data_IF_378980553171
#
_entry.id   IF_378980553171
#
_cell.length_a   1.000
_cell.length_b   1.000
_cell.length_c   1.000
_cell.angle_alpha   90.00
_cell.angle_beta   90.00
_cell.angle_gamma   90.00
#
_symmetry.space_group_name_H-M   'P 1'
#
loop_
_entity.id
_entity.type
_entity.pdbx_description
1 polymer ?
#
# COMPACT_ATOMS: atom_id res chain seq x y z
N UNK A 1 -5.83 7.16 -11.54
CA UNK A 1 -6.58 6.10 -10.35
C UNK A 1 -7.59 5.01 -11.43
N UNK A 2 -6.95 3.97 -10.38
CA UNK A 2 -7.11 2.79 -11.69
C UNK A 2 -7.16 1.76 -10.51
N UNK A 3 -8.70 0.93 -10.25
CA UNK A 3 -9.81 1.02 -11.54
C UNK A 3 -11.15 1.12 -10.16
N UNK A 4 -12.29 2.17 -10.62
CA UNK A 4 -13.44 2.09 -10.11
C UNK A 4 -14.37 1.02 -11.23
N UNK A 5 -14.44 -0.41 -10.87
CA UNK A 5 -15.25 -1.22 -11.89
C UNK A 5 -16.43 -1.96 -10.62
N UNK A 6 -17.46 -1.19 -10.17
CA UNK A 6 -18.51 -2.19 -9.82
C UNK A 6 -18.65 -3.16 -8.86
N UNK A 7 -16.91 -3.62 -8.10
CA UNK A 7 -16.90 -4.31 -7.26
C UNK A 7 -16.28 -4.30 -5.92
N UNK A 8 -17.31 -4.19 -5.24
CA UNK A 8 -16.74 -3.72 -3.79
C UNK A 8 -15.82 -4.63 -3.34
N UNK A 9 -14.39 -4.27 -3.80
CA UNK A 9 -13.30 -4.31 -3.38
C UNK A 9 -12.63 -4.11 -1.89
N UNK A 10 -12.97 -5.07 -0.91
CA UNK A 10 -12.98 -5.46 0.49
C UNK A 10 -11.26 -5.81 0.77
N UNK A 11 -10.53 -5.39 1.04
CA UNK A 11 -9.32 -6.09 1.89
C UNK A 11 -9.70 -6.92 3.12
N UNK A 12 -9.56 -8.02 2.92
CA UNK A 12 -9.67 -9.24 4.02
C UNK A 12 -9.06 -9.07 4.86
N UNK A 13 -7.63 -8.77 4.63
CA UNK A 13 -6.66 -9.11 5.62
C UNK A 13 -5.71 -8.12 4.79
N UNK A 14 -4.98 -7.58 5.96
CA UNK A 14 -3.50 -6.40 5.60
C UNK A 14 -2.65 -6.94 4.54
N UNK A 15 -2.60 -8.52 4.08
CA UNK A 15 -1.45 -9.26 3.17
C UNK A 15 -2.51 -8.78 1.75
N UNK A 16 -3.55 -8.07 1.63
CA UNK A 16 -4.59 -8.10 0.46
C UNK A 16 -4.12 -6.68 0.19
N UNK A 17 -3.31 -5.66 1.25
CA UNK A 17 -2.69 -4.37 0.99
C UNK A 17 -1.91 -3.86 0.91
N UNK A 18 -1.50 -3.29 -0.27
CA UNK A 18 0.25 -2.80 -0.40
C UNK A 18 -0.37 -1.10 -0.54
N UNK A 19 0.77 -0.47 0.54
CA UNK A 19 0.80 0.78 0.10
C UNK A 19 2.11 1.39 -0.45
N UNK A 20 2.22 2.25 -1.37
CA UNK A 20 2.86 2.83 -2.34
C UNK A 20 2.91 4.06 -2.20
N UNK A 21 4.21 4.24 -1.37
CA UNK A 21 4.65 5.91 -1.60
C UNK A 21 6.10 6.41 -1.81
N UNK A 22 5.86 7.71 -2.95
CA UNK A 22 6.87 7.97 -4.04
C UNK A 22 7.26 6.82 -5.15
N UNK A 23 5.84 6.27 -5.57
CA UNK A 23 6.58 5.32 -6.21
C UNK A 23 7.03 3.54 -6.15
N UNK A 24 7.13 3.76 -4.74
CA UNK A 24 7.83 2.10 -4.01
C UNK A 24 6.69 1.58 -3.40
N UNK A 25 6.80 0.62 -3.35
CA UNK A 25 6.07 -0.43 -2.15
C UNK A 25 6.57 -0.62 -1.01
N UNK A 26 5.68 -0.62 0.13
CA UNK A 26 6.11 -0.11 1.54
C UNK A 26 5.94 -1.91 2.14
N UNK A 27 7.17 -2.11 2.53
CA UNK A 27 7.28 -3.54 3.23
C UNK A 27 6.93 -3.46 4.50
N UNK A 28 6.05 -4.31 5.02
CA UNK A 28 5.27 -4.60 6.23
C UNK A 28 6.48 -4.64 7.80
N UNK A 29 7.70 -4.67 7.12
CA UNK A 29 9.01 -4.44 8.05
C UNK A 29 9.56 -3.56 8.63
N UNK A 30 9.13 -2.51 7.77
CA UNK A 30 9.64 -1.37 7.57
C UNK A 30 9.39 -0.29 8.04
N UNK A 31 9.64 0.52 9.00
CA UNK A 31 8.81 1.67 9.54
C UNK A 31 8.78 3.36 8.82
N UNK A 32 8.08 3.40 8.55
CA UNK A 32 7.23 4.68 7.74
C UNK A 32 8.60 5.83 7.75
N UNK A 33 9.52 6.18 9.02
CA UNK A 33 10.10 6.45 8.45
C UNK A 33 11.93 6.07 7.62
N UNK A 34 11.66 5.00 7.50
CA UNK A 34 12.88 4.20 6.90
C UNK A 34 11.94 4.38 5.02
N UNK A 35 10.83 4.36 4.87
CA UNK A 35 10.30 4.07 3.54
C UNK A 35 10.25 6.01 2.95
N UNK A 36 10.55 6.88 3.81
CA UNK A 36 10.62 8.42 3.61
C UNK A 36 12.04 8.70 2.45
N UNK A 37 11.49 9.65 1.34
CA UNK A 37 12.28 9.94 0.44
C UNK A 37 12.90 11.03 0.72
N UNK A 38 14.28 11.66 0.45
CA UNK A 38 15.09 12.13 0.84
C UNK A 38 14.28 13.50 0.46
N UNK A 39 13.75 13.87 -0.49
CA UNK A 39 13.03 14.75 -1.36
C UNK A 39 11.80 14.91 -1.46
N UNK A 40 11.01 13.62 -1.03
CA UNK A 40 9.29 13.73 -1.34
C UNK A 40 8.78 14.07 -0.02
N UNK A 41 9.23 14.49 1.22
CA UNK A 41 8.40 14.89 2.02
C UNK A 41 8.61 16.13 2.82
N UNK A 42 7.99 17.07 2.87
CA UNK A 42 7.94 17.99 3.61
C UNK A 42 8.17 18.35 4.79
N UNK A 43 8.90 18.72 6.09
CA UNK A 43 8.89 18.42 7.14
C UNK A 43 7.40 19.72 7.48
N UNK A 44 6.26 18.90 8.38
CA UNK A 44 5.18 19.49 8.54
C UNK A 44 4.17 19.39 7.66
N UNK A 45 4.74 18.76 6.62
CA UNK A 45 3.45 18.47 4.97
C UNK A 45 2.73 16.81 5.25
N UNK A 46 1.49 16.78 5.12
CA UNK A 46 1.45 15.52 4.95
C UNK A 46 1.63 14.51 4.38
N UNK A 47 1.74 12.85 3.94
CA UNK A 47 1.89 11.74 2.98
C UNK A 47 0.52 11.68 2.60
N UNK A 48 0.73 11.46 1.51
CA UNK A 48 -0.73 10.69 0.83
C UNK A 48 0.41 9.49 0.13
N UNK A 49 -0.38 8.70 0.70
CA UNK A 49 -0.23 6.98 0.42
C UNK A 49 -1.31 6.66 -0.96
N UNK A 50 -0.70 5.73 -2.26
CA UNK A 50 -1.40 5.17 -2.99
C UNK A 50 -1.73 3.82 -2.32
N UNK A 51 -3.14 3.07 -2.28
CA UNK A 51 -3.40 2.13 -1.65
C UNK A 51 -3.92 1.02 -2.84
N UNK A 52 -3.24 0.10 -3.06
CA UNK A 52 -3.86 -1.04 -3.78
C UNK A 52 -4.02 -1.96 -3.11
N UNK A 53 -5.48 -2.52 -3.24
CA UNK A 53 -5.99 -4.15 -3.10
C UNK A 53 -5.97 -5.36 -3.45
N UNK A 54 -4.87 -5.87 -3.90
CA UNK A 54 -4.36 -7.28 -4.26
C UNK A 54 -4.90 -8.54 -3.49
N UNK A 55 -6.57 -8.60 -3.73
CA UNK A 55 -6.32 -10.40 -2.95
C UNK A 55 -5.50 -11.07 -2.80
N UNK A 56 -5.41 -11.58 -1.63
CA UNK A 56 -4.00 -12.67 -1.56
C UNK A 56 -4.93 -13.76 -2.22
N UNK A 57 -4.41 -15.20 -2.88
CA UNK A 57 -5.18 -15.94 -3.13
C UNK A 57 -4.42 -16.91 -2.25
N UNK A 58 -5.43 -17.71 -1.77
CA UNK A 58 -5.51 -18.63 -0.42
C UNK A 58 -4.65 -19.44 -0.96
N UNK A 59 -3.73 -19.39 0.18
CA UNK A 59 -2.26 -20.43 -0.21
C UNK A 59 -2.93 -21.92 -0.01
N UNK A 60 -2.90 -22.76 -1.05
CA UNK A 60 -3.45 -24.09 -1.33
C UNK A 60 -2.81 -24.90 -0.18
N UNK A 61 -3.47 -25.13 1.30
CA UNK A 61 -2.96 -26.12 2.05
C UNK A 61 -2.49 -27.42 1.30
N UNK A 62 -1.50 -27.86 1.13
CA UNK A 62 -0.84 -29.27 0.68
C UNK A 62 -0.68 -29.51 1.92
#
# INVERSE_FOLDING_TARGET
TLFLSDKKIVPKAANDVKLISAGKILENSKTVAQTRTPFGELPGGTITMHVVVQPSLPKAKT
#
